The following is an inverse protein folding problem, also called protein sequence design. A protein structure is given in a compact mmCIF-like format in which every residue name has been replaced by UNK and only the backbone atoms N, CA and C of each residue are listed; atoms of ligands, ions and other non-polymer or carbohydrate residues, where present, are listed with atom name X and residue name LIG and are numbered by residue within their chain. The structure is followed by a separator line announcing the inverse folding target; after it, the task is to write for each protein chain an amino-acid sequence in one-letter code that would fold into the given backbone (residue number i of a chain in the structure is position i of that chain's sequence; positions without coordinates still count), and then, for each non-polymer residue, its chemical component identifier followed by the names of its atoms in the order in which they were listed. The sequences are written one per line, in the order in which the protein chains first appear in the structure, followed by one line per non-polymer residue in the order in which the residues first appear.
data_IF_019546669969
#
_entry.id   IF_019546669969
#
_cell.length_a   1.000
_cell.length_b   1.000
_cell.length_c   1.000
_cell.angle_alpha   90.00
_cell.angle_beta   90.00
_cell.angle_gamma   90.00
#
_symmetry.space_group_name_H-M   'P 1'
#
loop_
_entity.id
_entity.type
_entity.pdbx_description
1 polymer ?
#
# COMPACT_ATOMS: atom_id res chain seq x y z
N UNK A 1 -1.18 16.49 0.73
CA UNK A 1 -1.23 15.26 -0.33
C UNK A 1 -2.11 14.22 -0.40
N UNK A 2 -3.03 13.65 -1.57
CA UNK A 2 -3.71 12.62 -1.08
C UNK A 2 -3.26 11.02 -2.45
N UNK A 3 -3.59 10.13 -1.79
CA UNK A 3 -3.00 9.38 -2.61
C UNK A 3 -4.16 8.63 -3.74
N UNK A 4 -3.26 8.66 -4.62
CA UNK A 4 -3.84 8.39 -6.21
C UNK A 4 -3.79 7.69 -6.24
N UNK A 5 -5.44 6.30 -7.16
CA UNK A 5 -5.19 5.11 -7.68
C UNK A 5 -3.75 5.03 -8.84
N UNK A 6 -3.23 3.54 -8.45
CA UNK A 6 -2.30 3.25 -9.29
C UNK A 6 -0.90 4.24 -8.93
N UNK A 7 -1.20 4.71 -8.17
CA UNK A 7 0.58 5.41 -7.70
C UNK A 7 0.99 4.87 -6.68
N UNK A 8 2.18 4.99 -6.33
CA UNK A 8 3.42 4.63 -5.46
C UNK A 8 3.95 5.74 -4.29
N UNK A 9 3.90 5.08 -3.27
CA UNK A 9 4.59 6.26 -2.26
C UNK A 9 5.37 5.25 -1.37
N UNK A 10 6.28 6.02 -0.44
CA UNK A 10 7.01 5.74 0.62
C UNK A 10 6.75 7.02 1.82
N UNK A 11 7.15 5.38 2.68
CA UNK A 11 7.32 6.28 4.33
C UNK A 11 8.62 6.48 4.84
N UNK A 12 9.48 7.61 4.22
CA UNK A 12 11.11 7.05 4.26
C UNK A 12 11.46 7.01 5.89
N UNK A 13 10.64 7.29 6.92
CA UNK A 13 11.45 7.13 8.28
C UNK A 13 11.30 5.73 8.89
N UNK A 14 9.99 4.77 8.03
CA UNK A 14 9.91 3.03 8.52
C UNK A 14 10.21 2.64 7.00
N UNK A 15 10.58 3.45 6.19
CA UNK A 15 11.11 2.60 4.99
C UNK A 15 9.74 1.80 4.45
N UNK A 16 9.22 1.96 4.80
CA UNK A 16 7.51 1.20 4.36
C UNK A 16 7.01 2.14 2.60
N UNK A 17 6.60 1.35 1.52
CA UNK A 17 6.26 1.72 0.57
C UNK A 17 5.17 0.90 0.04
N UNK A 18 4.30 1.36 -0.72
CA UNK A 18 3.11 0.98 -0.71
C UNK A 18 2.52 1.51 -2.64
N UNK A 19 1.78 0.42 -3.00
CA UNK A 19 1.13 0.84 -4.01
C UNK A 19 -0.27 0.81 -4.03
N UNK A 20 -1.08 1.99 -4.35
CA UNK A 20 -2.15 2.16 -4.15
C UNK A 20 -3.58 1.46 -5.49
N UNK A 21 -4.02 0.62 -4.69
CA UNK A 21 -4.77 -0.44 -6.19
C UNK A 21 -5.52 0.24 -6.49
N UNK A 22 -6.98 0.67 -5.63
CA UNK A 22 -8.16 1.72 -5.95
C UNK A 22 -8.33 2.20 -4.77
N UNK A 23 -9.16 3.32 -4.65
CA UNK A 23 -10.49 3.93 -3.99
C UNK A 23 -11.80 3.19 -3.84
N UNK A 24 -11.90 2.90 -2.81
CA UNK A 24 -13.72 2.76 -2.49
C UNK A 24 -14.56 2.86 -1.36
N UNK A 25 -16.03 3.78 -2.02
CA UNK A 25 -16.37 3.50 -0.22
C UNK A 25 -17.54 2.80 0.05
N UNK A 26 -17.53 1.56 -0.76
CA UNK A 26 -18.96 0.32 -0.87
C UNK A 26 -18.33 -0.87 0.29
N UNK A 27 -17.02 -0.24 1.07
CA UNK A 27 -16.46 -1.27 2.20
C UNK A 27 -17.64 -1.84 3.31
N UNK A 28 -18.30 -2.78 2.88
CA UNK A 28 -19.16 -3.19 4.55
C UNK A 28 -18.32 -3.67 5.46
N UNK A 29 -16.92 -3.72 5.31
CA UNK A 29 -16.19 -3.81 6.57
C UNK A 29 -15.92 -1.93 7.59
N UNK A 30 -16.05 -1.16 6.72
CA UNK A 30 -15.60 0.20 6.83
C UNK A 30 -16.96 1.30 6.98
N UNK A 31 -18.04 0.49 7.08
CA UNK A 31 -18.93 1.58 7.47
C UNK A 31 -19.42 2.52 5.88
N UNK A 32 -18.82 1.88 4.83
CA UNK A 32 -19.26 2.60 3.86
C UNK A 32 -18.52 4.02 4.21
N UNK A 33 -17.47 4.30 4.87
CA UNK A 33 -16.14 5.09 4.60
C UNK A 33 -15.63 4.67 3.42
N UNK A 34 -15.05 6.17 3.11
CA UNK A 34 -14.00 5.78 1.82
C UNK A 34 -12.43 5.42 1.99
N UNK A 35 -12.56 4.30 1.69
CA UNK A 35 -10.67 3.41 2.16
C UNK A 35 -10.18 3.47 1.11
N UNK A 36 -8.92 3.57 1.37
CA UNK A 36 -7.78 3.61 0.04
C UNK A 36 -7.40 2.14 0.00
N UNK A 37 -7.66 0.72 -0.47
CA UNK A 37 -6.81 -0.48 -0.89
C UNK A 37 -5.54 0.05 -1.20
N UNK A 38 -4.61 -0.94 -0.63
CA UNK A 38 -2.82 -0.75 -0.95
C UNK A 38 -2.40 -1.79 -0.80
N UNK A 39 -1.36 -2.14 -1.48
CA UNK A 39 0.05 -3.45 -1.45
C UNK A 39 0.90 -2.93 -0.57
N UNK A 40 1.97 -3.27 0.29
CA UNK A 40 2.91 -3.09 0.49
C UNK A 40 3.79 -3.78 -0.27
N UNK A 41 5.13 -3.58 0.12
CA UNK A 41 6.62 -4.14 -0.73
C UNK A 41 6.87 -5.29 -0.30
N UNK A 42 5.95 -6.08 0.59
CA UNK A 42 6.14 -7.66 0.84
C UNK A 42 5.03 -8.57 0.21
N UNK A 43 3.85 -7.81 -0.57
CA UNK A 43 2.66 -8.43 -0.87
C UNK A 43 1.53 -8.59 -0.43
N UNK A 44 1.59 -7.79 1.15
CA UNK A 44 0.66 -7.27 1.80
C UNK A 44 -0.41 -6.61 1.56
N UNK A 45 -1.86 -6.96 1.13
CA UNK A 45 -3.00 -6.46 0.69
C UNK A 45 -3.41 -5.46 2.57
N UNK A 46 -4.13 -4.51 2.00
CA UNK A 46 -4.65 -3.83 3.39
C UNK A 46 -5.36 -2.52 3.00
N UNK A 47 -6.16 -2.36 3.65
CA UNK A 47 -7.08 -0.96 3.71
C UNK A 47 -7.07 0.02 4.85
N UNK A 48 -6.92 1.56 4.12
CA UNK A 48 -7.05 2.24 5.68
C UNK A 48 -8.20 3.48 5.41
N UNK A 49 -8.79 3.85 5.92
CA UNK A 49 -9.39 5.36 6.05
C UNK A 49 -9.15 6.32 5.60
N UNK A 50 -9.99 7.21 4.34
CA UNK A 50 -9.75 8.28 4.23
C UNK A 50 -9.92 9.26 4.87
N UNK A 51 -8.33 9.41 6.22
CA UNK A 51 -8.49 10.64 6.73
C UNK A 51 -7.80 11.73 6.44
N UNK A 52 -7.66 12.92 6.95
CA UNK A 52 -7.24 14.16 7.12
C UNK A 52 -5.30 13.53 7.08
N UNK A 53 -4.78 13.26 8.09
CA UNK A 53 -3.45 12.04 8.82
C UNK A 53 -3.18 11.10 7.61
N UNK A 54 -4.01 10.49 7.30
CA UNK A 54 -3.68 9.04 6.30
C UNK A 54 -2.31 9.35 5.50
N UNK A 55 -2.16 10.16 4.54
CA UNK A 55 -1.26 10.49 3.58
C UNK A 55 0.00 11.29 4.26
N UNK A 56 -0.14 11.64 5.50
CA UNK A 56 1.28 12.44 6.11
C UNK A 56 2.15 11.81 6.15
N UNK A 57 3.62 12.89 5.77
CA UNK A 57 4.78 11.64 5.73
C UNK A 57 4.88 10.87 4.57
N UNK A 58 4.14 10.39 3.89
CA UNK A 58 4.39 9.93 2.42
C UNK A 58 4.82 10.94 1.52
N UNK A 59 5.90 10.32 0.76
CA UNK A 59 6.31 10.62 -0.52
C UNK A 59 5.97 9.88 -1.74
N UNK A 60 5.68 10.86 -2.96
CA UNK A 60 5.49 9.94 -4.11
C UNK A 60 6.73 9.05 -4.21
N UNK A 61 7.03 7.72 -5.02
CA UNK A 61 7.80 6.82 -5.55
C UNK A 61 7.31 6.68 -6.73
N UNK A 62 8.81 6.69 -7.45
CA UNK A 62 8.74 6.05 -8.49
C UNK A 62 8.62 4.29 -8.78
N UNK A 63 7.73 3.96 -9.71
CA UNK A 63 6.96 2.37 -9.53
C UNK A 63 8.58 1.35 -10.01
N UNK A 64 9.75 1.85 -10.52
CA UNK A 64 10.82 1.15 -10.95
C UNK A 64 11.22 0.73 -9.26
N UNK A 65 11.36 1.63 -8.34
CA UNK A 65 12.01 1.47 -7.27
C UNK A 65 11.20 0.98 -6.46
N UNK A 66 9.61 0.11 -6.17
CA UNK A 66 8.75 -0.26 -5.82
C UNK A 66 9.03 -1.75 -6.22
N UNK A 67 9.01 -2.39 -7.57
CA UNK A 67 9.29 -3.32 -8.08
C UNK A 67 11.01 -4.06 -8.09
N UNK A 68 11.87 -3.34 -7.72
CA UNK A 68 13.16 -3.43 -7.23
C UNK A 68 12.69 -4.03 -5.95
N UNK A 69 12.28 -3.76 -4.78
CA UNK A 69 11.88 -3.92 -3.08
C UNK A 69 11.07 -5.07 -3.45
N UNK A 70 10.26 -5.05 -4.30
CA UNK A 70 9.31 -6.91 -4.15
C UNK A 70 9.78 -7.31 -4.52
N UNK A 71 10.47 -7.11 -5.70
CA UNK A 71 11.51 -8.53 -6.60
C UNK A 71 12.51 -8.80 -5.53
N UNK A 72 13.04 -8.70 -4.65
CA UNK A 72 13.95 -9.29 -3.63
C UNK A 72 13.19 -9.99 -2.59
N UNK A 73 11.98 -10.07 -2.50
CA UNK A 73 11.49 -11.10 -1.28
C UNK A 73 11.01 -12.61 -2.25
N UNK A 74 11.94 -13.21 -1.56
CA UNK A 74 11.74 -15.27 -1.67
C UNK A 74 10.85 -15.41 -1.60
N UNK A 75 9.96 -16.06 -2.41
CA UNK A 75 8.94 -16.86 -1.76
C UNK A 75 8.94 -18.16 -0.15
N UNK A 76 7.99 -17.81 0.59
CA UNK A 76 8.34 -18.65 1.88
C UNK A 76 8.59 -20.03 1.17
N UNK A 77 9.86 -20.49 2.07
CA UNK A 77 10.21 -21.98 1.86
C UNK A 77 9.10 -22.92 1.71
N UNK A 78 8.40 -24.02 0.98
CA UNK A 78 6.74 -24.75 1.39
C UNK A 78 7.44 -25.52 2.42
N UNK A 79 6.55 -25.24 3.53
CA UNK A 79 6.63 -26.27 4.86
C UNK A 79 6.97 -28.11 3.91
N UNK A 80 7.66 -28.57 4.51
CA UNK A 80 7.83 -30.03 3.94
C UNK A 80 6.52 -30.84 4.79
N UNK A 81 6.08 -31.49 3.86
CA UNK A 81 4.40 -32.27 4.65
C UNK A 81 4.95 -33.56 5.15
#
# INVERSE_FOLDING_TARGET
MAFLPNEYYIFPEMGLMIHVLFLTDKSIHYDNEAVYVMEDQYGNIFADVVEEETCEGWHELHKDVFMEAAGKIEPPEPEAS
#
